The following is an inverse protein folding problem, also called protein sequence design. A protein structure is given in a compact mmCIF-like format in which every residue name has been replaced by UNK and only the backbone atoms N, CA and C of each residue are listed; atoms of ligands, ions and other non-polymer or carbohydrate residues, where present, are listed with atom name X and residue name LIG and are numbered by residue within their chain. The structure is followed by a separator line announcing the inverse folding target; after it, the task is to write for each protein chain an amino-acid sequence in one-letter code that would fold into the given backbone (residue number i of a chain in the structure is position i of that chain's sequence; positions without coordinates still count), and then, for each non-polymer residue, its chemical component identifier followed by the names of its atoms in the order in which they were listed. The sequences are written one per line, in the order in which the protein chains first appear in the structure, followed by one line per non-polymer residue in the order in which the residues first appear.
data_IF_955522614468
#
_entry.id   IF_955522614468
#
_cell.length_a   1.000
_cell.length_b   1.000
_cell.length_c   1.000
_cell.angle_alpha   90.00
_cell.angle_beta   90.00
_cell.angle_gamma   90.00
#
_symmetry.space_group_name_H-M   'P 1'
#
loop_
_entity.id
_entity.type
_entity.pdbx_description
1 polymer ?
#
# COMPACT_ATOMS: atom_id res chain seq x y z
N UNK A 1 2.24 5.72 -1.90
CA UNK A 1 1.89 4.92 -0.69
C UNK A 1 2.24 3.72 -0.57
N UNK A 2 2.81 3.13 0.09
CA UNK A 2 3.70 2.04 0.38
C UNK A 2 2.27 0.85 1.14
N UNK A 3 2.13 -0.30 0.60
CA UNK A 3 1.38 -1.36 0.88
C UNK A 3 2.20 -2.58 1.36
N UNK A 4 2.04 -2.57 3.14
CA UNK A 4 2.75 -4.12 2.80
C UNK A 4 1.74 -4.93 3.66
N UNK A 5 1.76 -6.35 4.06
CA UNK A 5 0.61 -7.34 4.41
C UNK A 5 0.82 -7.57 5.96
N UNK A 6 2.15 -7.56 6.39
CA UNK A 6 3.03 -8.02 7.69
C UNK A 6 3.42 -6.94 8.49
N UNK A 7 2.71 -7.03 9.68
CA UNK A 7 3.42 -5.75 10.76
C UNK A 7 5.12 -5.76 11.02
N UNK A 8 5.57 -6.83 11.29
CA UNK A 8 6.82 -6.92 10.40
C UNK A 8 7.62 -6.07 9.92
N UNK A 9 7.06 -6.71 8.77
CA UNK A 9 7.98 -5.95 7.43
C UNK A 9 7.19 -4.49 7.34
N UNK A 10 6.60 -3.97 7.70
CA UNK A 10 5.81 -2.70 8.55
C UNK A 10 7.38 -1.60 8.98
N UNK A 11 7.53 -2.83 9.99
CA UNK A 11 8.01 -1.82 11.33
C UNK A 11 9.16 -1.89 10.90
N UNK A 12 10.23 -2.79 9.58
CA UNK A 12 11.38 -2.82 8.98
C UNK A 12 10.92 -1.73 7.97
N UNK A 13 10.73 -1.80 6.98
CA UNK A 13 9.92 -0.32 5.99
C UNK A 13 10.02 1.11 6.81
N UNK A 14 9.06 1.18 7.79
CA UNK A 14 9.53 2.09 8.27
C UNK A 14 11.00 2.61 9.20
N UNK A 15 11.93 1.55 9.60
CA UNK A 15 13.58 1.95 9.88
C UNK A 15 13.74 2.21 8.98
N UNK A 16 14.14 1.47 7.41
CA UNK A 16 14.32 1.96 6.25
C UNK A 16 14.24 3.48 5.55
N UNK A 17 12.98 3.96 5.89
CA UNK A 17 12.66 5.04 5.47
C UNK A 17 13.08 6.24 6.36
N UNK A 18 13.27 6.08 8.14
CA UNK A 18 13.96 6.81 8.78
C UNK A 18 15.49 6.89 8.44
N UNK A 19 16.49 5.68 8.41
CA UNK A 19 17.32 5.91 8.18
C UNK A 19 18.00 6.36 6.71
N UNK A 20 16.89 6.61 5.52
CA UNK A 20 17.35 7.16 4.48
C UNK A 20 16.40 8.91 4.73
N UNK A 21 16.22 9.33 6.05
CA UNK A 21 15.66 10.34 5.84
C UNK A 21 14.48 10.91 4.94
N UNK A 22 13.91 9.96 5.29
CA UNK A 22 12.42 10.52 3.85
C UNK A 22 11.03 10.03 5.36
N UNK A 23 10.70 11.23 5.53
CA UNK A 23 9.19 11.42 6.36
C UNK A 23 8.32 10.42 5.66
N UNK A 24 7.47 9.77 6.86
CA UNK A 24 6.62 9.02 6.32
C UNK A 24 5.35 9.20 7.26
N UNK A 25 4.16 8.78 7.11
CA UNK A 25 3.30 8.79 8.15
C UNK A 25 2.51 7.40 8.41
N UNK A 26 2.65 6.67 9.34
CA UNK A 26 2.35 5.12 9.29
C UNK A 26 0.74 5.51 10.05
N UNK A 27 -0.17 4.35 9.42
CA UNK A 27 -1.31 4.13 10.01
C UNK A 27 -1.39 3.29 11.32
N UNK A 28 -1.17 3.59 12.30
CA UNK A 28 -1.56 2.86 13.79
C UNK A 28 -2.44 3.69 14.71
N UNK A 29 -2.91 2.32 16.10
CA UNK A 29 -3.03 3.25 16.75
C UNK A 29 -4.78 2.95 16.85
N UNK A 30 -5.66 4.03 17.51
CA UNK A 30 -6.81 3.90 17.52
C UNK A 30 -7.74 4.51 16.58
N UNK A 31 -8.71 4.16 16.33
CA UNK A 31 -9.67 4.67 14.91
C UNK A 31 -9.50 6.44 14.72
N UNK A 32 -9.38 6.84 16.16
CA UNK A 32 -9.32 8.57 16.00
C UNK A 32 -8.30 8.91 15.53
N UNK A 33 -6.80 7.88 15.98
CA UNK A 33 -5.26 8.48 15.73
C UNK A 33 -5.10 8.32 14.42
N UNK A 34 -5.81 6.48 13.69
CA UNK A 34 -6.09 6.69 12.06
C UNK A 34 -6.64 7.58 11.37
N UNK A 35 -7.88 7.90 11.62
CA UNK A 35 -7.90 9.51 10.73
C UNK A 35 -7.27 10.15 10.84
N UNK A 36 -6.71 10.91 12.17
CA UNK A 36 -6.18 11.94 11.95
C UNK A 36 -4.60 11.69 11.33
N UNK A 37 -4.25 10.89 10.96
CA UNK A 37 -3.00 10.44 10.47
C UNK A 37 -3.41 10.83 8.97
N UNK A 38 -4.74 9.90 8.26
CA UNK A 38 -5.57 10.09 7.04
C UNK A 38 -5.39 11.43 6.50
N UNK A 39 -6.05 11.80 7.39
CA UNK A 39 -6.09 13.35 7.05
C UNK A 39 -4.83 14.54 7.04
N UNK A 40 -4.07 14.07 7.97
CA UNK A 40 -2.58 14.74 7.85
C UNK A 40 -2.05 14.36 6.52
N UNK A 41 -2.56 13.61 6.26
CA UNK A 41 -1.52 12.87 4.62
C UNK A 41 -2.13 13.29 3.54
N UNK A 42 -3.74 13.45 3.70
CA UNK A 42 -4.55 13.90 2.56
C UNK A 42 -4.63 15.49 2.31
N UNK A 43 -3.70 16.35 3.65
CA UNK A 43 -4.35 17.79 3.67
C UNK A 43 -2.29 18.38 3.03
N UNK A 44 -1.69 17.07 2.64
CA UNK A 44 -0.53 17.57 2.61
C UNK A 44 0.87 18.38 3.00
N UNK A 45 0.71 17.44 4.27
CA UNK A 45 1.87 17.94 4.89
C UNK A 45 2.88 17.23 4.44
N UNK A 46 4.16 17.60 5.22
CA UNK A 46 5.64 17.09 5.00
C UNK A 46 5.46 15.93 4.35
N UNK A 47 5.53 15.03 4.58
CA UNK A 47 5.32 13.48 4.79
C UNK A 47 4.76 13.45 3.76
N UNK A 48 5.66 12.56 2.46
CA UNK A 48 4.89 12.47 0.99
C UNK A 48 5.17 10.66 0.92
N UNK A 49 5.46 9.71 1.82
CA UNK A 49 4.78 8.41 2.22
C UNK A 49 3.82 7.87 3.04
N UNK A 50 2.92 7.22 3.19
CA UNK A 50 1.78 6.78 3.67
C UNK A 50 2.01 5.13 3.75
N UNK A 51 2.73 4.57 4.67
CA UNK A 51 2.92 3.16 4.64
C UNK A 51 1.68 2.74 5.34
N UNK A 52 1.09 1.61 5.35
CA UNK A 52 0.01 1.04 6.05
C UNK A 52 0.01 -0.45 5.51
N UNK A 53 -0.72 -1.27 5.87
CA UNK A 53 -1.04 -2.63 6.28
C UNK A 53 -2.19 -2.51 5.23
N UNK A 54 -1.97 -3.92 3.84
CA UNK A 54 -2.70 -3.91 3.35
C UNK A 54 -4.64 -4.33 3.49
N UNK A 55 -4.11 -4.85 4.79
CA UNK A 55 -5.64 -5.41 5.18
C UNK A 55 -6.24 -4.68 6.36
N UNK A 56 -6.05 -3.63 6.32
CA UNK A 56 -6.27 -2.36 7.60
C UNK A 56 -7.77 -2.22 6.50
N UNK A 57 -8.84 -2.52 7.34
CA UNK A 57 -9.91 -1.80 6.72
C UNK A 57 -10.01 -0.15 7.11
N UNK A 58 -9.57 0.07 8.24
CA UNK A 58 -9.63 1.55 8.75
C UNK A 58 -9.56 2.69 7.82
N UNK A 59 -8.16 2.08 6.97
CA UNK A 59 -8.00 3.36 5.48
C UNK A 59 -9.62 3.07 4.12
N UNK A 60 -10.25 1.74 3.92
CA UNK A 60 -11.42 1.68 3.55
C UNK A 60 -11.61 2.55 3.42
N UNK A 61 -12.07 3.46 1.75
CA UNK A 61 -12.93 4.32 1.20
C UNK A 61 -12.58 5.25 1.65
N UNK A 62 -11.40 5.72 2.69
CA UNK A 62 -10.10 6.90 2.56
C UNK A 62 -10.01 7.35 1.09
N UNK A 63 -10.26 8.51 0.88
CA UNK A 63 -10.02 9.38 -0.46
C UNK A 63 -8.74 10.16 -0.34
N UNK A 64 -7.25 9.33 -0.79
CA UNK A 64 -6.31 9.59 -0.44
C UNK A 64 -5.85 9.80 -2.17
N UNK A 65 -6.11 11.03 -2.91
CA UNK A 65 -5.64 11.19 -4.26
C UNK A 65 -4.78 12.19 -4.49
N UNK A 66 -4.32 12.54 -3.49
CA UNK A 66 -3.09 13.29 -2.96
C UNK A 66 -1.75 12.64 -3.32
N UNK A 67 -2.21 11.32 -3.34
CA UNK A 67 -1.26 10.06 -3.87
C UNK A 67 -1.56 9.30 -5.04
N UNK A 68 -0.41 9.06 -6.07
CA UNK A 68 -0.21 8.94 -6.92
C UNK A 68 0.56 7.39 -7.51
N UNK A 69 1.13 7.16 -6.76
CA UNK A 69 1.83 6.12 -6.69
C UNK A 69 1.55 5.27 -5.68
N UNK A 70 1.85 3.69 -6.06
CA UNK A 70 0.76 2.30 -5.01
C UNK A 70 1.96 1.35 -5.06
N UNK A 71 2.86 1.23 -3.96
CA UNK A 71 3.99 0.33 -3.99
C UNK A 71 3.43 -1.19 -3.13
N UNK A 72 3.32 -2.00 -3.88
CA UNK A 72 3.35 -3.55 -3.23
C UNK A 72 4.42 -3.70 -3.24
N UNK A 73 5.35 -4.36 -1.68
CA UNK A 73 6.80 -4.87 -1.60
C UNK A 73 6.40 -6.15 -1.89
N UNK A 74 5.68 -6.86 -1.79
CA UNK A 74 5.81 -8.02 -2.14
C UNK A 74 3.96 -8.59 -2.79
N UNK A 75 3.70 -9.85 -3.64
CA UNK A 75 2.62 -10.32 -3.79
C UNK A 75 2.04 -10.56 -2.30
N UNK A 76 0.48 -10.21 -2.74
CA UNK A 76 -0.94 -10.80 -1.37
C UNK A 76 -0.76 -12.00 -1.03
N UNK A 77 -0.88 -12.30 -0.21
CA UNK A 77 -0.67 -13.69 0.14
C UNK A 77 -2.39 -13.60 0.71
N UNK A 78 -3.36 -14.59 -0.13
CA UNK A 78 -5.22 -14.29 -0.35
C UNK A 78 -4.95 -16.25 -0.34
N UNK A 79 -6.05 -16.60 0.03
CA UNK A 79 -6.78 -18.06 0.73
C UNK A 79 -7.06 -18.00 -0.96
N UNK A 80 -7.73 -17.19 -1.41
CA UNK A 80 -8.50 -17.56 -2.82
C UNK A 80 -8.38 -16.46 -3.64
N UNK A 81 -8.62 -16.46 -4.91
CA UNK A 81 -8.57 -15.25 -6.50
C UNK A 81 -9.41 -14.49 -5.80
N UNK A 82 -10.37 -14.60 -5.42
CA UNK A 82 -11.55 -13.22 -5.12
C UNK A 82 -10.78 -12.52 -3.84
N UNK A 83 -10.57 -13.30 -2.46
CA UNK A 83 -9.89 -12.70 -1.71
C UNK A 83 -8.33 -11.58 -2.52
N UNK A 84 -7.45 -11.91 -3.08
CA UNK A 84 -6.52 -11.26 -4.13
C UNK A 84 -7.09 -10.04 -4.51
N UNK A 85 -8.18 -10.21 -5.70
CA UNK A 85 -8.63 -9.37 -6.33
C UNK A 85 -8.84 -8.61 -5.27
N UNK A 86 -10.25 -8.68 -4.46
CA UNK A 86 -10.49 -7.49 -3.55
C UNK A 86 -9.53 -6.74 -3.11
N UNK A 87 -9.20 -7.43 -2.62
CA UNK A 87 -7.86 -6.75 -1.73
C UNK A 87 -7.25 -5.24 -2.78
N UNK A 88 -6.93 -6.09 -3.92
CA UNK A 88 -5.98 -5.29 -4.37
C UNK A 88 -7.04 -4.14 -4.80
N UNK A 89 -8.34 -4.33 -5.67
CA UNK A 89 -8.47 -3.12 -5.75
C UNK A 89 -9.00 -2.50 -4.95
N UNK A 90 -9.41 -2.39 -3.91
CA UNK A 90 -9.68 -1.28 -2.56
C UNK A 90 -8.42 -1.29 -1.95
N UNK A 91 -7.22 -1.60 -2.09
CA UNK A 91 -6.08 -1.18 -2.45
C UNK A 91 -5.66 0.50 -3.33
N UNK A 92 -5.76 -0.06 -4.95
CA UNK A 92 -5.80 0.72 -5.82
C UNK A 92 -6.55 1.74 -5.33
N UNK A 93 -8.38 1.33 -5.24
CA UNK A 93 -9.26 2.37 -5.23
C UNK A 93 -9.51 3.44 -4.39
N UNK A 94 -8.31 3.48 -3.85
CA UNK A 94 -7.90 4.36 -2.78
C UNK A 94 -7.41 6.26 -3.09
N UNK A 95 -6.32 5.47 -4.82
CA UNK A 95 -5.80 6.42 -5.12
C UNK A 95 -6.49 6.42 -6.25
N UNK A 96 -6.88 5.67 -7.43
CA UNK A 96 -7.22 6.26 -8.31
C UNK A 96 -8.47 5.61 -8.64
N UNK A 97 -9.59 6.74 -7.99
CA UNK A 97 -10.78 7.47 -7.70
C UNK A 97 -11.53 8.73 -8.27
N UNK A 98 -12.98 8.99 -8.24
CA UNK A 98 -13.23 10.17 -9.13
C UNK A 98 -12.42 11.32 -7.94
N UNK A 99 -11.76 12.07 -8.55
CA UNK A 99 -10.90 13.63 -8.16
C UNK A 99 -9.24 13.02 -8.31
N UNK A 100 -9.09 12.19 -8.67
CA UNK A 100 -7.44 12.20 -8.88
C UNK A 100 -7.09 12.76 -10.45
N UNK A 101 -6.60 13.79 -10.40
CA UNK A 101 -6.24 14.21 -11.46
C UNK A 101 -4.69 14.02 -12.19
N UNK A 102 -4.38 13.05 -11.57
CA UNK A 102 -2.50 12.41 -12.41
C UNK A 102 -2.44 11.11 -12.70
N UNK A 103 -1.89 10.91 -12.89
CA UNK A 103 -1.95 9.38 -13.62
C UNK A 103 -1.41 8.36 -12.13
N UNK A 104 -2.19 7.76 -12.50
CA UNK A 104 -1.37 6.78 -10.90
C UNK A 104 -0.69 5.52 -11.50
N UNK A 105 0.69 5.61 -10.73
CA UNK A 105 1.50 4.05 -11.17
C UNK A 105 1.19 3.17 -10.11
N UNK A 106 1.72 2.02 -10.22
CA UNK A 106 1.09 0.95 -9.39
C UNK A 106 2.89 -0.09 -9.64
N UNK A 107 3.65 -0.15 -8.65
CA UNK A 107 4.60 -0.56 -8.66
C UNK A 107 4.26 -1.74 -7.64
N UNK A 108 5.05 -2.83 -8.01
CA UNK A 108 4.83 -4.69 -7.98
C UNK A 108 6.77 -5.06 -7.50
N UNK A 109 7.20 -4.83 -6.49
CA UNK A 109 8.39 -5.58 -6.04
C UNK A 109 8.12 -6.82 -5.44
N UNK A 110 9.19 -7.74 -6.93
CA UNK A 110 8.83 -9.21 -6.62
C UNK A 110 10.41 -9.94 -5.84
N UNK A 111 10.71 -10.68 -4.78
CA UNK A 111 11.78 -11.13 -4.93
C UNK A 111 12.20 -12.02 -5.91
N UNK A 112 13.11 -12.25 -6.72
CA UNK A 112 13.27 -12.98 -7.68
C UNK A 112 14.20 -14.61 -6.73
N UNK A 113 13.68 -15.41 -7.75
CA UNK A 113 13.92 -16.74 -7.33
C UNK A 113 13.40 -17.20 -5.81
N UNK A 114 12.06 -16.81 -5.14
CA UNK A 114 11.40 -16.60 -4.34
C UNK A 114 10.05 -17.08 -4.72
N UNK A 115 9.19 -17.23 -3.77
CA UNK A 115 7.90 -18.03 -3.78
C UNK A 115 7.07 -16.74 -4.96
N UNK A 116 8.04 -15.59 -4.28
CA UNK A 116 6.92 -14.13 -4.82
C UNK A 116 6.28 -14.55 -5.99
N UNK A 117 7.67 -14.84 -7.20
CA UNK A 117 7.38 -14.72 -8.55
C UNK A 117 6.08 -15.63 -9.12
N UNK A 118 5.90 -16.69 -8.08
CA UNK A 118 4.84 -17.58 -8.48
C UNK A 118 3.49 -17.15 -7.98
N UNK A 119 3.29 -16.83 -6.80
CA UNK A 119 2.09 -15.79 -6.65
C UNK A 119 1.63 -14.61 -7.11
N UNK A 120 2.91 -14.10 -7.81
CA UNK A 120 2.44 -13.13 -8.41
C UNK A 120 1.85 -13.75 -10.05
N UNK A 121 2.67 -15.09 -10.60
CA UNK A 121 2.06 -15.22 -11.98
C UNK A 121 0.82 -15.65 -11.91
N UNK A 122 0.84 -16.75 -10.72
CA UNK A 122 -0.74 -17.61 -10.27
C UNK A 122 -1.63 -16.23 -10.38
N UNK A 123 -1.84 -15.37 -9.65
CA UNK A 123 -2.52 -14.53 -9.33
C UNK A 123 -2.83 -13.22 -10.31
N UNK A 124 -1.86 -12.98 -10.69
CA UNK A 124 -2.52 -12.08 -11.50
C UNK A 124 -2.33 -12.77 -12.91
N UNK A 125 -1.68 -13.58 -13.75
CA UNK A 125 -1.95 -14.33 -14.69
C UNK A 125 -0.73 -13.75 -15.85
N UNK A 126 0.08 -13.26 -15.18
CA UNK A 126 1.38 -12.38 -15.81
C UNK A 126 2.65 -13.57 -15.52
N UNK A 127 3.38 -13.10 -16.58
CA UNK A 127 4.30 -13.84 -16.77
C UNK A 127 5.98 -12.88 -16.16
N UNK A 128 6.60 -13.11 -15.06
CA UNK A 128 7.66 -12.61 -15.26
C UNK A 128 8.93 -12.49 -16.07
N UNK A 129 9.17 -11.21 -16.75
CA UNK A 129 10.41 -11.38 -17.51
C UNK A 129 11.57 -11.23 -17.15
#
# INVERSE_FOLDING_TARGET
MIFVQFQDLMKKVGASLKAHKINYLEIEGSSASRSKTLQAYQDGDDARVLLLNVMDESASGANLTVANHAIFLSPLLAQSQEIYDACEIQAIGRLRRYGQTKHVYIWRFLSTNTIDVEIFEQRTKRKVK
#
